data_IF_788400027114
#
_entry.id   IF_788400027114
#
_cell.length_a   1.000
_cell.length_b   1.000
_cell.length_c   1.000
_cell.angle_alpha   90.00
_cell.angle_beta   90.00
_cell.angle_gamma   90.00
#
_symmetry.space_group_name_H-M   'P 1'
#
loop_
_entity.id
_entity.type
_entity.pdbx_description
1 polymer ?
#
# COMPACT_ATOMS: atom_id res chain seq x y z
N UNK A 1 7.99 18.18 38.20
CA UNK A 1 7.35 16.54 37.84
C UNK A 1 5.88 16.91 37.94
N UNK A 2 4.86 17.04 37.59
CA UNK A 2 3.77 16.75 37.80
C UNK A 2 2.86 15.35 37.75
N UNK A 3 2.47 15.30 38.99
CA UNK A 3 1.42 14.52 39.57
C UNK A 3 0.39 14.10 38.80
N UNK A 4 0.45 12.78 37.80
CA UNK A 4 -0.79 12.62 37.13
C UNK A 4 -1.60 11.82 37.88
N UNK A 5 -2.78 12.55 38.38
CA UNK A 5 -3.74 12.52 39.35
C UNK A 5 -4.72 11.64 38.32
N UNK A 6 -4.81 10.03 38.44
CA UNK A 6 -6.07 9.07 37.56
C UNK A 6 -7.02 9.81 38.10
N UNK A 7 -7.89 11.06 37.20
CA UNK A 7 -8.86 11.33 37.26
C UNK A 7 -10.01 10.08 36.44
N UNK A 8 -10.67 9.23 37.38
CA UNK A 8 -11.78 8.24 37.45
C UNK A 8 -13.09 8.91 36.09
N UNK A 9 -12.48 8.50 34.80
CA UNK A 9 -13.51 8.61 33.74
C UNK A 9 -14.87 8.12 34.42
N UNK A 10 -15.69 8.93 33.89
CA UNK A 10 -16.98 8.79 34.78
C UNK A 10 -18.00 8.02 32.73
N UNK A 11 -17.83 6.85 32.57
CA UNK A 11 -18.36 6.57 31.51
C UNK A 11 -19.93 5.24 31.65
N UNK A 12 -20.69 5.33 30.75
CA UNK A 12 -22.11 4.50 30.16
C UNK A 12 -21.91 3.97 29.36
N UNK A 13 -22.22 2.66 29.04
CA UNK A 13 -22.60 2.20 27.82
C UNK A 13 -24.08 1.08 27.83
N UNK A 14 -25.00 2.17 26.90
CA UNK A 14 -26.34 1.27 27.09
C UNK A 14 -26.71 0.81 26.06
N UNK A 15 -27.47 -0.01 25.99
CA UNK A 15 -28.02 -0.91 24.91
C UNK A 15 -29.89 -0.43 24.34
N UNK A 16 -30.37 0.21 23.36
CA UNK A 16 -31.52 0.52 22.70
C UNK A 16 -31.87 0.09 21.78
N UNK A 17 -32.97 -0.50 21.32
CA UNK A 17 -33.36 -1.22 20.41
C UNK A 17 -34.27 0.12 19.82
N UNK A 18 -33.98 0.04 18.34
CA UNK A 18 -34.77 1.25 17.66
C UNK A 18 -35.52 0.07 16.39
N UNK A 19 -37.28 0.18 16.44
CA UNK A 19 -37.86 -0.61 15.99
C UNK A 19 -37.67 -0.20 14.05
N UNK A 20 -37.43 -0.95 13.10
CA UNK A 20 -37.63 -0.62 12.00
C UNK A 20 -39.08 -1.47 11.52
N UNK A 21 -40.20 -0.18 11.74
CA UNK A 21 -40.92 -0.67 10.61
C UNK A 21 -41.08 -1.01 9.74
N UNK A 22 -40.35 -1.40 8.42
CA UNK A 22 -40.70 -2.19 7.36
C UNK A 22 -40.04 -3.55 7.53
N UNK A 23 -39.60 -3.79 8.29
CA UNK A 23 -39.13 -5.11 8.66
C UNK A 23 -39.87 -6.30 9.42
N UNK A 24 -40.53 -5.19 10.58
CA UNK A 24 -40.92 -5.18 12.23
C UNK A 24 -39.51 -6.43 13.07
N UNK A 25 -38.99 -5.67 12.52
CA UNK A 25 -37.56 -6.15 13.92
C UNK A 25 -36.93 -4.64 13.88
N UNK A 26 -36.62 -4.93 15.77
CA UNK A 26 -35.57 -4.13 16.11
C UNK A 26 -34.55 -4.26 16.16
N UNK A 27 -33.45 -3.20 15.49
CA UNK A 27 -31.89 -3.29 16.06
C UNK A 27 -31.58 -2.72 17.35
N UNK A 28 -30.39 -3.76 17.88
CA UNK A 28 -30.16 -3.04 18.93
C UNK A 28 -28.81 -2.11 18.59
N UNK A 29 -29.05 -0.90 19.37
CA UNK A 29 -28.26 0.16 19.48
C UNK A 29 -27.18 0.32 20.51
N UNK A 30 -25.48 0.52 20.00
CA UNK A 30 -24.98 1.21 21.32
C UNK A 30 -25.03 2.60 21.85
N UNK A 31 -25.43 2.67 22.73
CA UNK A 31 -25.45 4.79 23.44
C UNK A 31 -24.39 4.82 24.36
N UNK A 32 -23.01 5.34 23.69
CA UNK A 32 -21.69 5.54 24.96
C UNK A 32 -21.69 6.92 25.31
N UNK A 33 -21.89 6.98 26.45
CA UNK A 33 -21.24 8.39 27.04
C UNK A 33 -20.25 8.22 28.00
N UNK A 34 -18.95 9.30 27.88
CA UNK A 34 -18.20 9.55 28.62
C UNK A 34 -17.89 10.68 28.92
N UNK A 35 -17.09 11.16 30.22
CA UNK A 35 -17.55 12.58 30.84
C UNK A 35 -19.24 13.47 30.53
N UNK A 36 -20.30 13.04 30.87
CA UNK A 36 -21.46 13.29 29.89
C UNK A 36 -21.46 14.06 28.52
N UNK A 37 -20.24 13.32 27.52
CA UNK A 37 -20.56 13.59 26.65
C UNK A 37 -21.13 12.33 25.96
N UNK A 38 -22.26 12.37 25.04
CA UNK A 38 -22.71 11.36 24.35
C UNK A 38 -22.37 11.14 22.75
N UNK A 39 -22.02 10.17 22.40
CA UNK A 39 -21.32 10.12 20.83
C UNK A 39 -23.04 9.43 20.09
N UNK A 40 -23.19 9.72 19.06
CA UNK A 40 -23.93 9.47 18.08
C UNK A 40 -24.27 7.40 18.03
N UNK A 41 -25.26 7.17 18.17
CA UNK A 41 -25.42 5.78 18.50
C UNK A 41 -24.84 5.24 17.46
N UNK A 42 -24.59 3.37 17.68
CA UNK A 42 -23.55 3.10 16.56
C UNK A 42 -24.40 1.36 16.62
N UNK A 43 -24.89 1.18 15.55
CA UNK A 43 -25.78 -0.07 15.18
C UNK A 43 -24.97 -1.33 15.65
N UNK A 44 -25.35 -2.20 16.22
CA UNK A 44 -25.26 -3.92 16.30
C UNK A 44 -25.89 -4.73 14.79
N UNK A 45 -25.11 -5.63 14.90
CA UNK A 45 -25.33 -6.65 13.64
C UNK A 45 -27.09 -7.41 14.40
N UNK A 46 -27.53 -7.20 15.52
CA UNK A 46 -27.97 -7.86 16.43
C UNK A 46 -29.58 -7.46 16.16
N UNK A 47 -30.35 -8.21 15.81
CA UNK A 47 -31.91 -8.28 15.48
C UNK A 47 -32.71 -8.44 15.84
N UNK A 48 -33.77 -7.93 16.96
CA UNK A 48 -34.48 -8.91 17.56
C UNK A 48 -36.31 -8.53 17.17
N UNK A 49 -36.63 -9.39 17.75
CA UNK A 49 -38.58 -8.92 17.74
C UNK A 49 -38.47 -7.44 18.78
N UNK A 50 -39.93 -6.95 18.32
CA UNK A 50 -40.09 -5.60 19.24
C UNK A 50 -39.96 -6.03 20.59
N UNK A 51 -41.27 -7.19 21.10
CA UNK A 51 -41.56 -7.69 22.41
C UNK A 51 -40.47 -8.48 22.89
N UNK A 52 -39.30 -8.76 22.15
CA UNK A 52 -38.22 -9.28 23.13
C UNK A 52 -37.33 -8.25 23.88
N UNK A 53 -37.28 -7.28 23.90
CA UNK A 53 -36.60 -6.37 24.79
C UNK A 53 -37.00 -6.55 25.98
N UNK A 54 -36.06 -6.83 27.21
CA UNK A 54 -36.48 -6.44 28.39
C UNK A 54 -35.95 -4.76 29.31
N UNK A 55 -36.37 -3.47 28.89
CA UNK A 55 -36.64 -2.71 29.16
C UNK A 55 -36.14 -1.81 30.40
N UNK A 56 -35.87 -2.78 31.73
CA UNK A 56 -35.69 -2.66 32.96
C UNK A 56 -34.34 -3.38 32.32
N UNK A 57 -34.09 -4.42 32.45
CA UNK A 57 -32.86 -5.39 32.76
C UNK A 57 -31.85 -4.97 31.12
N UNK A 58 -32.02 -4.44 30.37
CA UNK A 58 -31.73 -3.69 29.17
C UNK A 58 -31.03 -4.76 28.52
N UNK A 59 -31.71 -6.43 28.35
CA UNK A 59 -31.40 -7.21 27.81
C UNK A 59 -32.67 -8.04 27.17
N UNK A 60 -31.87 -8.67 26.36
CA UNK A 60 -33.03 -9.92 25.29
C UNK A 60 -34.21 -11.03 25.84
N UNK A 61 -34.80 -10.91 25.75
CA UNK A 61 -36.15 -11.56 27.00
C UNK A 61 -35.78 -13.27 26.01
N UNK A 62 -36.14 -14.26 27.04
CA UNK A 62 -35.57 -15.62 27.01
C UNK A 62 -35.27 -16.21 27.15
N UNK A 63 -35.29 -17.96 27.36
CA UNK A 63 -33.90 -18.75 27.66
C UNK A 63 -33.49 -19.63 26.25
N UNK A 64 -34.07 -19.35 25.11
CA UNK A 64 -33.94 -19.84 24.50
C UNK A 64 -32.43 -19.64 23.98
N UNK A 65 -31.63 -20.41 22.87
CA UNK A 65 -30.25 -20.62 22.46
C UNK A 65 -29.90 -19.55 21.93
N UNK A 66 -30.52 -18.99 21.10
CA UNK A 66 -30.04 -18.03 20.62
C UNK A 66 -30.54 -16.22 21.07
N UNK A 67 -31.52 -16.18 22.27
CA UNK A 67 -31.47 -15.40 22.62
C UNK A 67 -30.29 -15.17 24.23
N UNK A 68 -30.31 -16.19 24.26
CA UNK A 68 -28.42 -16.34 25.40
C UNK A 68 -27.72 -15.79 24.52
N UNK A 69 -27.23 -16.84 23.54
CA UNK A 69 -26.47 -16.33 22.14
C UNK A 69 -26.45 -14.52 22.05
N UNK A 70 -26.85 -13.82 21.64
CA UNK A 70 -26.92 -12.53 21.39
C UNK A 70 -26.94 -11.53 22.68
N UNK A 71 -27.67 -12.47 23.73
CA UNK A 71 -27.18 -11.63 25.44
C UNK A 71 -25.64 -12.17 25.42
N UNK A 72 -24.91 -12.93 25.49
CA UNK A 72 -23.49 -12.88 25.39
C UNK A 72 -23.27 -12.20 24.70
N UNK A 73 -23.19 -12.16 23.00
CA UNK A 73 -22.48 -10.97 22.27
C UNK A 73 -22.77 -9.43 22.75
N UNK A 74 -24.11 -9.17 23.44
CA UNK A 74 -24.49 -7.17 23.65
C UNK A 74 -23.05 -7.34 25.23
N UNK A 75 -23.00 -7.96 25.92
CA UNK A 75 -21.64 -8.35 26.99
C UNK A 75 -20.18 -8.32 26.42
N UNK A 76 -20.21 -8.99 25.25
CA UNK A 76 -18.98 -9.41 24.37
C UNK A 76 -18.64 -7.82 23.90
N UNK A 77 -19.65 -6.81 23.43
CA UNK A 77 -19.37 -5.94 23.13
C UNK A 77 -18.96 -4.69 23.65
N UNK A 78 -19.94 -4.78 25.43
CA UNK A 78 -19.61 -3.81 26.68
C UNK A 78 -18.49 -4.22 26.75
N UNK A 79 -17.63 -5.51 27.12
CA UNK A 79 -16.08 -5.44 27.43
C UNK A 79 -15.39 -5.22 26.47
N UNK A 80 -15.71 -5.18 25.07
CA UNK A 80 -14.22 -4.57 23.88
C UNK A 80 -14.40 -3.29 24.39
N UNK A 81 -15.82 -2.18 24.55
CA UNK A 81 -15.40 -0.81 24.61
C UNK A 81 -15.26 -0.73 25.65
N UNK A 82 -15.24 -1.36 27.00
CA UNK A 82 -14.37 -1.13 28.30
C UNK A 82 -13.27 -1.26 28.16
N UNK A 83 -12.66 -1.97 27.36
CA UNK A 83 -11.09 -2.29 27.36
C UNK A 83 -10.18 -0.88 26.13
N UNK A 84 -11.14 -0.44 25.57
CA UNK A 84 -11.12 0.68 24.91
C UNK A 84 -11.08 2.33 25.26
N UNK A 85 -11.81 2.34 26.15
CA UNK A 85 -11.70 3.34 27.11
C UNK A 85 -10.51 3.11 28.45
N UNK A 86 -10.49 1.63 29.22
CA UNK A 86 -9.61 1.64 30.21
C UNK A 86 -7.82 2.00 29.20
N UNK A 87 -7.40 1.33 27.75
CA UNK A 87 -6.46 1.29 27.46
C UNK A 87 -5.96 3.17 27.10
N UNK A 88 -7.24 3.71 26.38
CA UNK A 88 -7.00 5.07 25.84
C UNK A 88 -7.98 6.11 26.87
N UNK A 89 -7.33 6.06 27.96
CA UNK A 89 -7.58 7.28 29.71
C UNK A 89 -7.42 8.77 28.64
N UNK A 90 -7.24 9.51 27.36
CA UNK A 90 -7.30 10.38 27.20
C UNK A 90 -8.43 10.82 26.09
N UNK A 91 -8.66 9.60 25.91
CA UNK A 91 -10.19 9.63 24.34
C UNK A 91 -11.17 10.66 25.02
N UNK A 92 -11.74 11.02 23.92
CA UNK A 92 -13.26 11.88 24.47
C UNK A 92 -14.13 10.42 23.65
N UNK A 93 -15.47 10.60 23.12
CA UNK A 93 -16.88 9.40 23.13
C UNK A 93 -16.42 9.77 21.83
N UNK A 94 -16.33 10.36 20.92
CA UNK A 94 -16.24 10.63 19.16
C UNK A 94 -14.86 9.23 19.09
N UNK A 95 -13.88 10.00 19.48
CA UNK A 95 -12.57 9.04 19.64
C UNK A 95 -12.54 7.58 19.70
N UNK A 96 -13.06 7.39 20.84
CA UNK A 96 -13.47 5.61 20.98
C UNK A 96 -14.18 4.94 20.16
N UNK A 97 -15.41 5.58 20.17
CA UNK A 97 -16.33 5.38 18.72
C UNK A 97 -15.55 4.99 17.61
N UNK A 98 -14.75 6.10 17.28
CA UNK A 98 -14.35 5.80 15.54
C UNK A 98 -13.15 4.76 15.98
N UNK A 99 -12.49 4.59 16.87
CA UNK A 99 -11.75 3.61 17.32
C UNK A 99 -12.02 2.05 17.39
N UNK A 100 -13.48 1.83 17.89
CA UNK A 100 -14.11 0.43 18.13
C UNK A 100 -15.17 -0.06 16.65
N UNK A 101 -15.35 1.21 15.47
CA UNK A 101 -15.57 0.89 14.33
C UNK A 101 -14.57 0.70 13.35
N UNK A 102 -13.91 1.50 13.88
CA UNK A 102 -12.38 1.24 13.12
C UNK A 102 -12.02 -0.53 13.12
N UNK A 103 -11.70 -0.90 14.66
CA UNK A 103 -11.55 -2.16 14.84
C UNK A 103 -12.53 -3.24 13.84
N UNK A 104 -13.97 -2.61 13.97
CA UNK A 104 -14.73 -3.71 13.16
C UNK A 104 -14.91 -3.91 11.62
N UNK A 105 -13.97 -2.88 10.86
CA UNK A 105 -13.85 -2.28 9.43
C UNK A 105 -12.78 -4.26 9.14
N UNK A 106 -12.87 -4.92 8.85
CA UNK A 106 -11.68 -6.09 8.80
C UNK A 106 -10.40 -5.84 8.29
N UNK A 107 -9.04 -5.51 8.96
CA UNK A 107 -7.79 -5.18 8.60
C UNK A 107 -7.42 -6.00 7.43
N UNK A 108 -6.51 -5.46 6.73
CA UNK A 108 -6.37 -6.12 5.66
C UNK A 108 -5.04 -6.83 5.66
N UNK A 109 -4.58 -7.82 5.07
CA UNK A 109 -3.14 -8.13 5.27
C UNK A 109 -2.18 -7.66 4.18
N UNK A 110 -0.73 -7.04 5.00
CA UNK A 110 0.12 -6.43 4.35
C UNK A 110 0.57 -6.89 2.82
N UNK A 111 0.39 -8.79 2.47
CA UNK A 111 0.97 -9.17 1.71
C UNK A 111 -0.09 -9.21 0.51
N UNK A 112 -1.51 -9.81 0.95
CA UNK A 112 -2.83 -9.00 0.09
C UNK A 112 -3.10 -8.13 -0.33
N UNK A 113 -2.77 -6.97 0.37
CA UNK A 113 -2.92 -5.88 -0.07
C UNK A 113 -1.77 -5.10 -0.85
N UNK A 114 -0.39 -5.61 -0.48
CA UNK A 114 0.50 -5.43 -2.27
C UNK A 114 0.19 -6.34 -3.20
N UNK A 115 0.00 -7.46 -3.22
CA UNK A 115 -0.90 -8.05 -4.39
C UNK A 115 -1.81 -7.32 -5.25
N UNK A 116 -3.21 -7.05 -4.55
CA UNK A 116 -4.19 -6.48 -5.25
C UNK A 116 -3.61 -5.28 -5.71
N UNK A 117 -2.97 -4.15 -4.92
CA UNK A 117 -2.44 -2.70 -5.31
C UNK A 117 -1.33 -3.66 -6.63
N UNK A 118 -1.15 -4.39 -6.35
CA UNK A 118 0.13 -4.60 -7.93
C UNK A 118 -1.18 -5.36 -9.15
N UNK A 119 -1.63 -5.99 -8.80
CA UNK A 119 -2.51 -6.63 -9.84
C UNK A 119 -3.61 -5.19 -10.48
N UNK A 120 -4.14 -4.70 -9.69
CA UNK A 120 -4.96 -3.25 -10.07
C UNK A 120 -4.48 -2.36 -10.75
N UNK A 121 -2.96 -2.27 -10.65
CA UNK A 121 -2.08 -1.08 -10.84
C UNK A 121 -0.70 -1.59 -11.94
N UNK A 122 -0.48 -2.89 -11.89
CA UNK A 122 0.47 -2.85 -12.68
C UNK A 122 0.29 -4.13 -13.72
N UNK A 123 -0.46 -5.59 -12.75
CA UNK A 123 -0.57 -6.52 -14.10
C UNK A 123 -1.78 -6.70 -15.03
N UNK A 124 -2.43 -5.48 -14.47
CA UNK A 124 -3.88 -5.52 -15.43
C UNK A 124 -4.18 -4.16 -16.09
N UNK A 125 -2.80 -3.37 -15.95
CA UNK A 125 -2.81 -2.35 -16.83
C UNK A 125 -2.29 -2.24 -18.07
N UNK A 126 -2.93 -2.08 -19.32
CA UNK A 126 -3.01 -1.99 -20.32
C UNK A 126 -1.71 -1.99 -21.12
N UNK A 127 -0.86 -0.66 -20.72
CA UNK A 127 0.20 0.09 -21.07
C UNK A 127 1.46 -0.48 -20.19
N UNK A 128 1.45 -1.85 -19.36
CA UNK A 128 2.34 -2.22 -18.44
C UNK A 128 3.61 -3.44 -20.00
N UNK A 129 4.67 -2.45 -19.45
CA UNK A 129 5.60 -3.38 -20.14
C UNK A 129 6.06 -4.45 -19.71
N UNK A 130 6.33 -5.13 -20.45
CA UNK A 130 6.81 -7.26 -19.85
C UNK A 130 7.88 -6.77 -18.45
N UNK A 131 9.50 -5.69 -18.76
CA UNK A 131 10.22 -5.60 -17.63
C UNK A 131 9.56 -5.33 -16.40
N UNK A 132 9.02 -4.36 -16.52
CA UNK A 132 8.22 -3.46 -15.43
C UNK A 132 7.32 -4.46 -14.74
N UNK A 133 6.54 -5.45 -15.34
CA UNK A 133 5.55 -6.70 -14.67
C UNK A 133 6.63 -7.54 -13.73
N UNK A 134 7.94 -8.23 -14.37
CA UNK A 134 8.74 -9.03 -13.99
C UNK A 134 9.48 -8.59 -12.63
N UNK A 135 9.86 -6.73 -12.55
CA UNK A 135 10.00 -6.36 -10.84
C UNK A 135 9.23 -6.09 -10.37
N UNK A 136 8.15 -6.24 -10.59
CA UNK A 136 7.34 -6.38 -9.40
C UNK A 136 6.19 -7.15 -9.08
N UNK A 137 6.63 -8.49 -9.67
CA UNK A 137 6.52 -9.85 -9.41
C UNK A 137 7.52 -10.29 -8.24
N UNK A 138 8.86 -9.73 -8.77
CA UNK A 138 9.63 -9.97 -8.03
C UNK A 138 9.69 -9.12 -6.68
N UNK A 139 9.54 -8.00 -6.64
CA UNK A 139 9.12 -7.33 -5.11
C UNK A 139 7.68 -8.04 -4.51
N UNK A 140 6.79 -8.58 -5.25
CA UNK A 140 6.08 -9.48 -4.48
C UNK A 140 6.73 -10.65 -4.29
N UNK A 141 7.15 -11.11 -4.75
CA UNK A 141 8.23 -12.25 -4.05
C UNK A 141 8.84 -12.20 -3.04
N UNK A 142 9.50 -10.76 -3.21
CA UNK A 142 10.66 -11.10 -1.80
C UNK A 142 9.95 -10.32 -0.57
N UNK A 143 8.95 -9.46 -0.68
CA UNK A 143 8.15 -8.90 0.48
C UNK A 143 7.36 -10.43 1.37
N UNK A 144 6.88 -11.09 0.44
CA UNK A 144 6.18 -12.86 0.82
C UNK A 144 7.24 -13.23 1.47
N UNK A 145 8.76 -13.24 1.07
CA UNK A 145 9.81 -14.23 1.58
C UNK A 145 10.13 -13.50 2.82
N UNK A 146 10.51 -12.33 2.82
CA UNK A 146 10.68 -11.58 4.45
C UNK A 146 9.81 -11.34 5.22
N UNK A 147 8.45 -11.37 5.31
CA UNK A 147 7.40 -11.41 5.87
C UNK A 147 6.98 -13.07 6.60
N UNK A 148 7.59 -14.05 5.43
CA UNK A 148 7.00 -15.42 5.58
C UNK A 148 5.23 -15.96 5.73
N UNK A 149 5.10 -16.68 6.53
CA UNK A 149 3.77 -17.14 7.07
C UNK A 149 3.14 -15.99 7.97
N UNK A 150 3.61 -15.33 8.53
CA UNK A 150 3.20 -14.05 9.73
C UNK A 150 1.88 -13.73 8.89
N UNK A 151 0.65 -13.71 9.94
CA UNK A 151 -0.52 -12.93 9.51
C UNK A 151 -0.32 -11.40 9.77
N UNK A 152 0.78 -10.71 8.82
CA UNK A 152 0.72 -9.09 9.36
C UNK A 152 -0.56 -8.35 8.73
N UNK A 153 -0.94 -7.77 9.37
CA UNK A 153 -2.26 -6.48 9.16
C UNK A 153 -1.49 -5.25 8.80
N UNK A 154 -2.15 -4.36 8.18
CA UNK A 154 -1.92 -3.10 7.32
C UNK A 154 -1.64 -2.16 8.64
N UNK A 155 -2.65 -1.77 9.79
CA UNK A 155 -2.84 -1.08 10.97
C UNK A 155 -1.36 -1.86 12.01
N UNK A 156 -0.93 -2.94 12.01
CA UNK A 156 -0.19 -3.35 12.67
C UNK A 156 1.52 -2.58 12.02
N UNK A 157 1.76 -2.20 11.27
CA UNK A 157 2.92 -1.56 10.14
C UNK A 157 3.52 -0.38 11.12
N UNK A 158 4.36 -0.51 12.13
CA UNK A 158 5.11 0.31 12.35
C UNK A 158 6.51 0.74 11.72
N UNK A 159 6.71 2.09 11.83
CA UNK A 159 8.17 2.63 11.15
C UNK A 159 9.23 1.49 11.41
N UNK A 160 9.37 1.14 12.62
CA UNK A 160 10.26 -0.32 13.23
C UNK A 160 10.26 -1.59 12.24
N UNK A 161 8.70 -1.98 12.10
CA UNK A 161 8.60 -2.95 11.68
C UNK A 161 8.88 -2.90 9.99
N UNK A 162 9.07 -2.24 9.68
CA UNK A 162 9.21 -1.28 8.21
C UNK A 162 10.51 -1.50 8.16
N UNK A 163 11.35 -0.64 9.09
CA UNK A 163 12.62 -0.68 8.66
C UNK A 163 13.27 -2.16 9.21
N UNK A 164 12.90 -2.92 10.12
CA UNK A 164 13.46 -4.46 10.31
C UNK A 164 13.05 -5.07 8.74
N UNK A 165 11.98 -5.38 8.08
CA UNK A 165 11.70 -5.60 7.09
C UNK A 165 12.34 -5.03 5.89
N UNK A 166 12.90 -3.72 5.56
CA UNK A 166 13.94 -3.23 4.58
C UNK A 166 15.45 -3.74 4.80
N UNK A 167 16.01 -4.09 6.20
CA UNK A 167 17.30 -4.56 5.87
C UNK A 167 16.98 -6.06 6.07
N UNK A 168 15.95 -6.89 5.87
CA UNK A 168 15.83 -8.21 5.50
C UNK A 168 15.35 -7.87 3.79
N UNK A 169 15.14 -7.18 3.36
CA UNK A 169 14.75 -7.29 1.76
C UNK A 169 16.06 -6.65 1.11
N UNK A 170 16.96 -5.84 2.03
CA UNK A 170 18.65 -5.45 1.51
C UNK A 170 19.31 -6.51 1.23
N UNK A 171 19.41 -8.16 2.11
CA UNK A 171 19.87 -9.20 1.55
C UNK A 171 19.71 -9.60 0.27
N UNK A 172 20.83 -9.64 -0.10
CA UNK A 172 21.04 -10.31 -1.46
C UNK A 172 20.31 -8.96 -2.67
N UNK A 173 20.23 -8.09 -2.34
CA UNK A 173 19.87 -6.70 -3.74
C UNK A 173 20.44 -5.81 -3.62
N UNK A 174 20.70 -5.31 -4.53
CA UNK A 174 21.05 -3.60 -4.46
C UNK A 174 19.95 -2.55 -3.42
N UNK A 175 20.83 -1.40 -2.77
CA UNK A 175 19.86 -0.44 -1.92
C UNK A 175 18.70 0.22 -2.89
N UNK A 176 19.07 0.87 -4.12
CA UNK A 176 17.83 1.37 -4.74
C UNK A 176 17.04 0.60 -4.91
N UNK A 177 16.89 -1.12 -5.18
CA UNK A 177 15.79 -1.60 -5.49
C UNK A 177 15.35 -2.15 -4.25
N UNK A 178 15.95 -2.29 -2.92
CA UNK A 178 15.33 -2.51 -1.80
C UNK A 178 14.42 -1.15 -1.23
N UNK A 179 15.19 0.14 -1.66
CA UNK A 179 14.14 1.09 -1.36
C UNK A 179 13.05 1.24 -2.51
N UNK A 180 12.80 0.72 -3.40
CA UNK A 180 11.77 0.93 -4.70
C UNK A 180 11.24 -0.29 -3.88
N UNK A 181 11.37 -1.50 -3.44
CA UNK A 181 10.69 -2.61 -2.77
C UNK A 181 9.79 -2.14 -1.75
N UNK A 182 10.21 -1.77 -0.60
CA UNK A 182 9.69 -0.97 0.44
C UNK A 182 8.54 0.35 -0.04
N UNK A 183 9.04 1.08 -0.94
CA UNK A 183 8.17 2.39 -1.63
C UNK A 183 7.02 1.40 -2.03
N UNK A 184 6.95 0.89 -2.62
CA UNK A 184 5.82 -0.15 -3.57
C UNK A 184 4.99 -0.51 -2.54
N UNK A 185 5.83 -1.38 -1.36
CA UNK A 185 4.41 -1.26 -0.17
C UNK A 185 4.21 -0.65 0.72
N UNK A 186 4.70 0.53 0.87
CA UNK A 186 4.26 1.69 1.89
C UNK A 186 3.26 2.19 0.52
N UNK A 187 3.47 2.68 -0.85
CA UNK A 187 2.31 2.60 -1.55
C UNK A 187 1.06 2.05 -1.48
N UNK A 188 1.12 0.56 -1.60
CA UNK A 188 -0.34 -0.32 -1.30
C UNK A 188 -0.76 -0.49 -0.02
N UNK A 189 -0.19 -0.31 1.34
CA UNK A 189 -0.59 -0.02 2.38
C UNK A 189 -1.46 1.37 2.86
N UNK A 190 -0.58 2.30 2.20
CA UNK A 190 -1.53 3.84 2.02
C UNK A 190 -2.61 4.10 0.88
N UNK A 191 -2.75 3.30 -0.04
CA UNK A 191 -3.94 2.96 -0.94
C UNK A 191 -4.86 2.03 -0.34
N UNK A 192 -4.95 1.37 0.46
CA UNK A 192 -5.85 0.23 0.58
C UNK A 192 -6.22 0.53 2.20
N UNK A 193 -5.60 1.29 3.09
CA UNK A 193 -6.22 2.03 4.37
C UNK A 193 -6.96 2.76 4.59
N UNK A 194 -6.88 3.91 2.87
CA UNK A 194 -7.77 4.42 2.68
C UNK A 194 -9.20 4.16 2.33
N UNK A 195 -9.16 2.96 1.48
CA UNK A 195 -9.93 2.12 0.95
C UNK A 195 -10.92 1.47 1.72
N UNK A 196 -10.00 0.75 2.74
CA UNK A 196 -10.92 0.02 4.28
C UNK A 196 -11.34 0.75 5.24
N UNK A 197 -10.43 2.47 5.13
CA UNK A 197 -10.60 3.24 6.26
C UNK A 197 -9.55 2.65 7.56
N UNK A 198 -9.06 2.03 7.11
CA UNK A 198 -7.80 1.63 8.69
C UNK A 198 -7.05 2.76 8.52
N UNK A 199 -6.58 2.89 10.28
CA UNK A 199 -5.57 3.81 10.77
C UNK A 199 -4.26 3.50 10.84
N UNK A 200 -3.46 4.04 9.67
CA UNK A 200 -2.14 3.39 9.93
C UNK A 200 -1.09 4.40 10.30
N UNK A 201 0.11 3.82 11.02
CA UNK A 201 1.55 4.89 11.42
C UNK A 201 2.16 5.92 10.19
N UNK A 202 2.30 6.52 10.55
CA UNK A 202 3.46 7.34 9.47
C UNK A 202 4.36 6.70 8.86
N UNK A 203 4.21 6.65 7.58
CA UNK A 203 6.00 5.47 6.98
C UNK A 203 6.44 6.31 5.91
N UNK A 204 7.72 6.91 6.39
CA UNK A 204 8.71 6.91 5.23
C UNK A 204 9.89 5.80 4.88
N UNK A 205 10.59 6.36 3.79
CA UNK A 205 11.65 5.62 3.77
C UNK A 205 13.28 6.82 3.64
N UNK A 206 12.95 7.86 4.05
CA UNK A 206 13.96 9.06 3.74
C UNK A 206 15.43 9.15 4.22
N UNK A 207 15.11 8.21 5.17
CA UNK A 207 16.22 7.61 5.75
C UNK A 207 17.22 6.55 4.83
N UNK A 208 16.47 5.81 4.27
CA UNK A 208 17.06 4.95 3.59
C UNK A 208 18.17 5.01 2.61
N UNK A 209 19.28 4.11 2.43
CA UNK A 209 20.09 4.61 1.82
C UNK A 209 19.86 4.17 0.23
N UNK A 210 20.61 5.38 -0.81
CA UNK A 210 20.65 4.62 -2.18
C UNK A 210 21.89 4.85 -2.37
N UNK A 211 22.07 3.71 -3.66
CA UNK A 211 23.32 3.36 -4.20
C UNK A 211 24.01 4.95 -4.70
N UNK A 212 25.47 5.31 -4.31
CA UNK A 212 25.64 6.54 -4.91
C UNK A 212 25.94 6.56 -6.22
N UNK A 213 24.98 8.12 -6.94
CA UNK A 213 25.64 8.03 -8.26
C UNK A 213 26.75 7.89 -9.10
N UNK A 214 27.33 6.38 -9.28
CA UNK A 214 28.43 6.43 -10.20
C UNK A 214 28.66 7.44 -10.99
N UNK A 215 30.34 8.03 -11.02
CA UNK A 215 30.73 8.49 -11.80
C UNK A 215 30.75 8.21 -12.84
N UNK A 216 30.19 8.84 -13.85
CA UNK A 216 29.91 8.67 -15.32
C UNK A 216 31.38 9.68 -16.17
N UNK A 217 32.12 8.34 -16.54
CA UNK A 217 33.15 8.81 -17.35
C UNK A 217 32.58 9.15 -18.77
N UNK A 218 32.75 10.36 -19.30
CA UNK A 218 32.83 10.45 -20.88
C UNK A 218 33.82 10.20 -21.94
N UNK A 219 33.60 9.84 -22.84
CA UNK A 219 35.10 9.48 -23.77
C UNK A 219 35.31 10.72 -24.68
N UNK A 220 36.45 11.27 -24.81
CA UNK A 220 36.91 12.46 -25.37
C UNK A 220 36.77 12.93 -26.61
N UNK A 221 36.89 13.69 -27.45
CA UNK A 221 36.92 13.98 -28.73
C UNK A 221 38.08 13.30 -29.34
N UNK A 222 39.09 13.07 -28.80
CA UNK A 222 40.44 12.65 -29.68
C UNK A 222 40.36 10.92 -29.26
N UNK A 223 39.55 10.59 -27.99
CA UNK A 223 39.27 9.34 -27.84
C UNK A 223 38.07 8.74 -28.65
N UNK A 224 37.11 9.35 -29.36
CA UNK A 224 36.49 9.40 -30.28
C UNK A 224 37.07 8.98 -31.71
N UNK A 225 37.97 10.02 -31.93
CA UNK A 225 38.55 9.47 -33.04
C UNK A 225 38.84 8.41 -33.27
N UNK A 226 39.81 8.33 -31.92
CA UNK A 226 40.88 7.11 -32.47
C UNK A 226 39.87 5.75 -32.50
N UNK A 227 38.81 5.54 -31.36
CA UNK A 227 37.79 4.67 -31.59
C UNK A 227 37.09 4.39 -32.91
N UNK A 228 36.44 5.58 -33.91
CA UNK A 228 36.34 5.91 -35.14
C UNK A 228 36.90 4.93 -36.23
N UNK A 229 38.08 4.97 -36.15
CA UNK A 229 39.51 4.77 -36.79
C UNK A 229 39.84 3.47 -36.36
N UNK A 230 39.42 3.16 -35.35
CA UNK A 230 40.20 1.95 -35.07
C UNK A 230 39.95 0.59 -35.94
N UNK A 231 40.85 -0.22 -36.43
CA UNK A 231 40.33 -1.75 -37.15
C UNK A 231 39.80 -2.73 -36.48
N UNK A 232 38.74 -3.06 -36.79
CA UNK A 232 37.74 -4.12 -35.76
C UNK A 232 38.48 -5.73 -36.48
N UNK A 233 38.63 -7.04 -35.83
CA UNK A 233 39.34 -8.30 -36.07
C UNK A 233 37.94 -9.02 -36.26
N UNK A 234 36.86 -8.48 -36.13
CA UNK A 234 35.83 -9.61 -36.41
C UNK A 234 34.53 -8.89 -36.69
N UNK A 235 33.60 -9.92 -37.39
CA UNK A 235 32.36 -8.79 -37.77
C UNK A 235 31.25 -8.51 -36.87
N UNK A 236 31.74 -9.30 -35.50
CA UNK A 236 30.85 -9.02 -34.25
C UNK A 236 31.04 -7.91 -33.99
N UNK A 237 33.10 -7.00 -33.83
CA UNK A 237 33.01 -5.78 -33.35
C UNK A 237 32.85 -4.69 -34.23
N UNK A 238 33.13 -4.71 -35.26
CA UNK A 238 32.17 -4.09 -36.37
C UNK A 238 31.03 -3.53 -36.19
N UNK A 239 29.99 -4.79 -36.60
CA UNK A 239 28.74 -4.15 -35.72
C UNK A 239 28.50 -3.46 -34.71
N UNK A 240 28.83 -4.03 -33.45
CA UNK A 240 29.29 -3.25 -32.30
C UNK A 240 29.80 -1.84 -32.25
N UNK A 241 30.68 -1.60 -33.05
CA UNK A 241 31.73 -0.37 -33.14
C UNK A 241 30.69 0.99 -34.05
N UNK A 242 29.69 0.23 -34.59
CA UNK A 242 28.57 1.00 -36.12
C UNK A 242 27.57 1.53 -35.15
N UNK A 243 26.78 0.39 -34.66
CA UNK A 243 26.14 0.47 -33.33
C UNK A 243 26.53 1.64 -32.24
N UNK A 244 27.38 2.08 -31.68
CA UNK A 244 27.91 2.62 -30.56
C UNK A 244 28.37 3.70 -31.58
N UNK A 245 28.72 4.08 -32.66
CA UNK A 245 28.73 5.62 -33.50
C UNK A 245 27.63 6.06 -33.99
N UNK A 246 26.74 5.47 -34.08
CA UNK A 246 25.80 6.01 -34.41
C UNK A 246 24.67 6.34 -33.15
N UNK A 247 24.48 5.96 -32.02
CA UNK A 247 23.99 6.14 -30.84
C UNK A 247 24.40 7.31 -30.87
N UNK A 248 26.48 7.47 -31.03
CA UNK A 248 27.17 8.56 -30.01
C UNK A 248 26.89 10.17 -31.09
N UNK A 249 26.56 9.76 -32.38
CA UNK A 249 25.78 10.92 -33.00
C UNK A 249 25.00 11.33 -33.11
N UNK A 250 23.88 10.63 -33.05
CA UNK A 250 22.47 10.87 -33.02
C UNK A 250 21.77 10.90 -31.79
N UNK A 251 22.29 10.46 -30.69
CA UNK A 251 21.81 10.63 -29.25
C UNK A 251 20.92 9.80 -28.88
N UNK A 252 20.48 8.48 -29.95
CA UNK A 252 19.37 7.64 -29.53
C UNK A 252 19.93 6.68 -28.69
N UNK A 253 19.33 5.84 -27.82
CA UNK A 253 19.40 5.04 -27.07
C UNK A 253 19.41 3.59 -27.74
N UNK A 254 20.04 2.84 -27.04
CA UNK A 254 20.11 1.32 -27.86
C UNK A 254 18.66 0.81 -28.12
N UNK A 255 17.64 0.78 -27.40
CA UNK A 255 16.41 0.01 -27.52
C UNK A 255 15.67 1.14 -29.00
N UNK A 256 16.25 2.09 -29.21
CA UNK A 256 15.71 2.88 -30.73
C UNK A 256 16.54 2.27 -31.76
N UNK A 257 17.23 1.74 -31.56
CA UNK A 257 18.10 1.21 -32.99
C UNK A 257 17.65 0.89 -33.71
N UNK A 258 16.60 -0.10 -33.50
CA UNK A 258 15.82 -1.65 -34.27
C UNK A 258 15.03 -0.60 -35.43
N UNK A 259 14.24 0.57 -34.49
CA UNK A 259 13.36 1.75 -35.38
C UNK A 259 13.91 1.94 -36.06
N UNK A 260 15.24 2.41 -36.08
CA UNK A 260 16.01 3.51 -36.84
C UNK A 260 16.52 2.44 -38.16
N UNK A 261 16.78 1.03 -38.10
CA UNK A 261 17.00 0.23 -38.57
C UNK A 261 16.18 0.17 -39.91
N UNK A 262 15.06 -0.24 -39.40
CA UNK A 262 13.42 -0.63 -39.99
C UNK A 262 13.05 0.57 -41.15
N UNK A 263 13.15 1.82 -40.71
CA UNK A 263 13.00 3.37 -41.16
C UNK A 263 14.16 3.51 -42.16
N UNK A 264 15.60 3.47 -42.01
CA UNK A 264 16.40 3.74 -42.47
C UNK A 264 16.30 2.79 -44.01
N UNK A 265 16.10 4.27 -44.90
CA UNK A 265 16.19 3.90 -46.51
C UNK A 265 17.13 4.29 -47.21
N UNK A 266 17.62 4.45 -48.27
CA UNK A 266 18.72 4.75 -49.14
C UNK A 266 17.96 6.06 -49.87
N UNK A 267 18.95 7.22 -49.33
CA UNK A 267 19.10 9.09 -49.09
C UNK A 267 17.67 9.40 -47.90
N UNK A 268 18.15 8.53 -46.94
CA UNK A 268 17.14 8.96 -45.54
C UNK A 268 18.29 10.24 -44.70
N UNK A 269 17.74 11.08 -44.80
CA UNK A 269 18.27 12.17 -44.18
C UNK A 269 17.79 12.43 -42.59
N UNK A 270 16.64 12.20 -42.47
CA UNK A 270 16.05 12.38 -40.99
C UNK A 270 15.16 11.21 -40.86
N UNK A 271 14.88 10.31 -39.41
CA UNK A 271 14.28 9.20 -38.93
C UNK A 271 13.40 10.47 -37.73
N UNK A 272 11.91 10.02 -38.23
CA UNK A 272 10.93 10.53 -36.80
C UNK A 272 10.55 9.35 -36.63
N UNK A 273 10.53 9.08 -35.09
CA UNK A 273 10.00 7.38 -34.41
C UNK A 273 9.73 8.06 -33.03
N UNK A 274 8.69 7.68 -32.08
CA UNK A 274 8.88 7.85 -31.05
C UNK A 274 9.21 6.91 -30.48
N UNK A 275 10.65 7.27 -28.96
CA UNK A 275 11.32 6.97 -28.28
C UNK A 275 10.56 5.77 -27.52
N UNK A 276 11.26 4.90 -27.39
CA UNK A 276 10.66 3.14 -26.74
C UNK A 276 10.45 3.56 -25.37
N UNK A 277 11.24 4.71 -24.77
CA UNK A 277 11.13 4.89 -23.34
C UNK A 277 10.22 5.27 -22.78
N UNK A 278 10.11 6.69 -23.33
CA UNK A 278 9.50 7.91 -22.89
C UNK A 278 7.97 8.36 -24.26
N UNK A 279 8.14 7.19 -25.21
CA UNK A 279 7.28 7.31 -26.15
C UNK A 279 7.22 8.87 -27.03
N UNK A 280 8.09 10.01 -26.32
CA UNK A 280 8.01 10.92 -27.26
C UNK A 280 8.80 10.93 -28.57
N UNK A 281 7.60 11.68 -29.31
CA UNK A 281 8.15 11.58 -30.88
C UNK A 281 9.32 12.27 -30.89
N UNK A 282 10.71 11.51 -31.63
CA UNK A 282 12.22 12.46 -31.61
C UNK A 282 12.10 12.00 -33.48
N UNK A 283 12.64 13.13 -33.79
CA UNK A 283 13.30 13.70 -35.02
C UNK A 283 14.77 13.36 -35.02
N UNK A 284 15.11 12.40 -35.56
CA UNK A 284 16.70 11.76 -35.55
C UNK A 284 17.74 11.69 -37.24
N UNK A 285 18.45 13.16 -37.09
CA UNK A 285 19.21 12.95 -38.10
C UNK A 285 20.20 12.09 -38.34
N UNK A 286 20.54 11.15 -39.56
CA UNK A 286 21.85 10.22 -39.55
C UNK A 286 22.62 10.84 -40.53
N UNK A 287 22.68 12.00 -40.85
CA UNK A 287 23.79 12.31 -41.52
C UNK A 287 24.46 13.27 -40.96
#
# INVERSE_FOLDING_TARGET
>A
MPLITRTKKMYSINFRPRLNKAKNQSTIYIRLSINGKICSDIATPIKIAPDKWNVEKKTIKGIDKLSLVQNQELLSIKSEIIALILANPFFDVDEIKELYIGNKKKDMLVVEALEEYLTEKVFSAPESKKSKVLIYKYILKKIKHCIGNEEVYISEITQKKLDALYLKVLDGIGLNYAKLTINTLIRAIKYFSKKISVKIHDLSTSEYQKTPKKTKTFMLDADYILFKNEKTNTPKQEIAKDLALVMARTGVDYCDLQGIFEKAKENTKVISLPRTKTNVMASIPLL
#
